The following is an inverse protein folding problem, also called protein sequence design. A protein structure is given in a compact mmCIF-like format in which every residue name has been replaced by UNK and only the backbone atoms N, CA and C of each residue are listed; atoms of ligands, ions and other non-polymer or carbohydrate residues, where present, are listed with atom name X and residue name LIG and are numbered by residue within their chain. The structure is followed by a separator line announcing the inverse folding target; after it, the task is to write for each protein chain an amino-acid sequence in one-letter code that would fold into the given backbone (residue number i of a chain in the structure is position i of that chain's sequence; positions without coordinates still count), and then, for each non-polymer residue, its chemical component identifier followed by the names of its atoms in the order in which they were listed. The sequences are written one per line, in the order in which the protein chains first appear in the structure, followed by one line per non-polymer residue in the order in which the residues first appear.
data_IF_819336709262
#
_entry.id   IF_819336709262
#
_cell.length_a   1.000
_cell.length_b   1.000
_cell.length_c   1.000
_cell.angle_alpha   90.00
_cell.angle_beta   90.00
_cell.angle_gamma   90.00
#
_symmetry.space_group_name_H-M   'P 1'
#
loop_
_entity.id
_entity.type
_entity.pdbx_description
1 polymer ?
#
# COMPACT_ATOMS: atom_id res chain seq x y z
N UNK A 1 39.04 -14.97 5.68
CA UNK A 1 38.50 -15.57 4.82
C UNK A 1 37.04 -15.01 4.79
N UNK A 2 36.33 -14.49 5.32
CA UNK A 2 35.02 -14.46 5.24
C UNK A 2 34.67 -12.79 3.87
N UNK A 3 35.41 -12.10 3.52
CA UNK A 3 35.88 -10.86 2.72
C UNK A 3 35.36 -11.54 1.18
N UNK A 4 36.04 -12.98 1.07
CA UNK A 4 36.10 -12.92 -0.50
C UNK A 4 34.60 -13.54 -0.95
N UNK A 5 33.95 -14.56 -0.21
CA UNK A 5 32.52 -15.17 -0.48
C UNK A 5 31.35 -13.97 -0.70
N UNK A 6 31.32 -12.50 0.09
CA UNK A 6 30.30 -11.71 0.38
C UNK A 6 30.93 -11.07 -1.12
N UNK A 7 31.90 -10.66 -1.59
CA UNK A 7 31.79 -10.19 -2.93
C UNK A 7 31.33 -11.40 -4.49
N UNK A 8 31.88 -12.57 -4.16
CA UNK A 8 31.43 -13.29 -4.93
C UNK A 8 29.83 -13.75 -5.31
N UNK A 9 28.86 -13.82 -3.82
CA UNK A 9 27.58 -13.55 -4.23
C UNK A 9 26.84 -12.30 -4.52
N UNK A 10 27.73 -11.47 -4.36
CA UNK A 10 27.05 -9.85 -4.74
C UNK A 10 27.37 -9.44 -6.75
N UNK A 11 28.34 -10.53 -6.77
CA UNK A 11 28.44 -10.69 -8.12
C UNK A 11 27.62 -11.49 -8.98
N UNK A 12 27.64 -12.91 -8.58
CA UNK A 12 26.67 -13.52 -8.98
C UNK A 12 25.27 -13.07 -9.22
N UNK A 13 24.70 -12.28 -7.83
CA UNK A 13 23.38 -11.74 -8.12
C UNK A 13 22.95 -10.66 -8.96
N UNK A 14 24.32 -10.03 -8.86
CA UNK A 14 23.95 -9.07 -10.55
C UNK A 14 23.98 -9.77 -11.70
N UNK A 15 24.89 -10.76 -11.78
CA UNK A 15 24.95 -11.12 -13.12
C UNK A 15 23.32 -12.02 -13.42
N UNK A 16 23.23 -12.60 -11.89
CA UNK A 16 21.52 -13.09 -12.40
C UNK A 16 20.40 -12.18 -12.95
N UNK A 17 20.50 -11.00 -12.17
CA UNK A 17 19.65 -9.83 -12.31
C UNK A 17 20.15 -9.61 -14.30
N UNK A 18 21.01 -9.12 -14.59
CA UNK A 18 21.47 -8.89 -15.83
C UNK A 18 21.25 -10.23 -16.98
N UNK A 19 21.07 -11.53 -16.31
CA UNK A 19 20.71 -12.32 -17.20
C UNK A 19 19.34 -12.24 -17.96
N UNK A 20 18.64 -12.11 -16.08
CA UNK A 20 16.91 -12.29 -16.47
C UNK A 20 16.69 -11.10 -17.37
N UNK A 21 17.22 -9.76 -17.40
CA UNK A 21 16.90 -8.50 -18.28
C UNK A 21 17.04 -9.03 -19.58
N UNK A 22 18.00 -9.83 -19.96
CA UNK A 22 18.32 -9.68 -21.35
C UNK A 22 17.24 -11.06 -22.07
N UNK A 23 16.89 -11.67 -21.06
CA UNK A 23 15.41 -11.94 -21.40
C UNK A 23 14.05 -11.83 -21.41
N UNK A 24 14.00 -10.67 -21.03
CA UNK A 24 12.85 -9.44 -20.69
C UNK A 24 12.14 -8.84 -22.29
N UNK A 25 11.15 -8.62 -22.85
CA UNK A 25 10.92 -8.18 -24.45
C UNK A 25 11.15 -7.17 -23.70
N UNK A 26 11.50 -6.10 -24.39
CA UNK A 26 11.12 -4.41 -24.41
C UNK A 26 9.94 -3.78 -24.09
N UNK A 27 9.90 -3.34 -22.67
CA UNK A 27 9.00 -2.73 -22.36
C UNK A 27 8.69 -1.41 -23.25
N UNK A 28 7.54 -1.37 -23.74
CA UNK A 28 7.04 0.01 -24.55
C UNK A 28 6.85 1.27 -23.64
N UNK A 29 6.15 0.79 -22.25
CA UNK A 29 5.55 1.76 -21.01
C UNK A 29 7.03 2.47 -20.43
N UNK A 30 8.25 1.62 -20.84
CA UNK A 30 9.34 2.35 -19.95
C UNK A 30 10.02 4.00 -20.39
N UNK A 31 10.29 3.45 -21.48
CA UNK A 31 10.15 5.31 -22.24
C UNK A 31 9.52 6.31 -21.52
N UNK A 32 7.90 6.29 -21.95
CA UNK A 32 7.03 7.24 -21.34
C UNK A 32 7.27 7.66 -19.80
N UNK A 33 7.31 6.26 -19.40
CA UNK A 33 7.48 6.57 -17.77
C UNK A 33 8.85 7.25 -17.10
N UNK A 34 9.59 6.89 -18.08
CA UNK A 34 11.19 6.95 -17.69
C UNK A 34 10.92 8.70 -17.95
N UNK A 35 10.52 9.14 -18.86
CA UNK A 35 10.54 11.10 -19.00
C UNK A 35 9.63 11.25 -17.85
N UNK A 36 8.60 11.05 -17.71
CA UNK A 36 7.25 11.28 -16.96
C UNK A 36 8.17 10.98 -15.47
N UNK A 37 8.98 10.16 -14.77
CA UNK A 37 9.49 10.10 -14.13
C UNK A 37 10.65 11.76 -13.45
N UNK A 38 11.40 11.57 -14.92
CA UNK A 38 12.58 12.56 -14.75
C UNK A 38 11.86 13.71 -14.75
N UNK A 39 11.15 14.40 -15.46
CA UNK A 39 10.28 15.33 -15.38
C UNK A 39 9.80 15.84 -13.92
N UNK A 40 8.89 14.61 -13.67
CA UNK A 40 8.81 14.87 -12.00
C UNK A 40 9.94 14.97 -11.11
N UNK A 41 10.64 14.87 -11.40
CA UNK A 41 12.68 15.05 -10.44
C UNK A 41 13.01 16.71 -10.82
N UNK A 42 12.64 16.99 -11.91
CA UNK A 42 13.15 18.24 -12.43
C UNK A 42 12.29 19.86 -11.94
N UNK A 43 10.56 19.05 -11.50
CA UNK A 43 9.81 19.97 -11.79
C UNK A 43 9.53 20.31 -9.62
N UNK A 44 9.72 19.04 -9.23
CA UNK A 44 9.23 19.52 -7.84
C UNK A 44 10.25 18.65 -6.69
N UNK A 45 10.08 19.13 -6.00
CA UNK A 45 11.45 18.88 -4.58
C UNK A 45 11.23 17.39 -4.02
N UNK A 46 12.01 17.06 -3.24
CA UNK A 46 11.91 15.73 -2.84
C UNK A 46 10.67 15.79 -1.93
N UNK A 47 10.81 16.71 -0.97
CA UNK A 47 9.54 16.94 0.24
C UNK A 47 8.28 16.83 -0.79
N UNK A 48 7.86 17.75 -1.53
CA UNK A 48 6.67 17.38 -2.66
C UNK A 48 6.29 16.33 -2.67
N UNK A 49 7.54 15.22 -3.82
CA UNK A 49 7.34 14.32 -4.45
C UNK A 49 6.79 12.99 -3.05
N UNK A 50 7.73 12.84 -2.13
CA UNK A 50 7.90 11.94 -1.02
C UNK A 50 6.73 12.17 -0.23
N UNK A 51 5.59 13.86 0.15
CA UNK A 51 4.53 13.97 0.87
C UNK A 51 3.49 13.76 -0.05
N UNK A 52 3.26 14.48 -0.72
CA UNK A 52 2.38 15.48 -1.68
C UNK A 52 2.02 13.84 -3.07
N UNK A 53 2.84 13.48 -3.46
CA UNK A 53 3.20 12.05 -4.26
C UNK A 53 2.24 11.05 -3.60
N UNK A 54 3.06 10.54 -2.21
CA UNK A 54 2.38 9.56 -2.00
C UNK A 54 0.94 9.73 -1.49
N UNK A 55 0.58 10.78 -0.58
CA UNK A 55 -0.64 11.35 -0.52
C UNK A 55 -1.84 10.77 -2.26
N UNK A 56 -1.10 11.35 -3.29
CA UNK A 56 -1.72 11.46 -4.52
C UNK A 56 -1.76 9.90 -4.93
N UNK A 57 -0.55 9.21 -4.74
CA UNK A 57 -0.67 7.59 -5.00
C UNK A 57 -1.84 6.63 -3.93
N UNK A 58 -1.68 7.33 -2.85
CA UNK A 58 -2.64 6.50 -1.96
C UNK A 58 -3.86 6.41 -1.44
N UNK A 59 -4.71 8.07 -2.18
CA UNK A 59 -5.72 8.55 -2.59
C UNK A 59 -6.14 7.86 -3.91
N UNK A 60 -5.60 8.13 -4.95
CA UNK A 60 -5.76 7.69 -6.65
C UNK A 60 -6.40 6.17 -6.37
N UNK A 61 -5.14 5.06 -6.14
CA UNK A 61 -5.62 3.63 -5.89
C UNK A 61 -6.76 3.66 -4.89
N UNK A 62 -6.77 3.73 -4.26
CA UNK A 62 -8.39 3.72 -2.67
C UNK A 62 -9.15 3.61 -3.68
N UNK A 63 -9.15 5.24 -4.21
CA UNK A 63 -10.40 5.53 -4.38
C UNK A 63 -11.39 4.83 -6.22
N UNK A 64 -9.83 4.15 -6.78
CA UNK A 64 -10.28 4.29 -7.90
C UNK A 64 -10.74 3.05 -7.90
N UNK A 65 -9.83 2.17 -6.72
CA UNK A 65 -10.21 0.56 -6.77
C UNK A 65 -11.58 0.26 -6.01
N UNK A 66 -12.11 1.57 -5.38
CA UNK A 66 -13.25 1.57 -4.45
C UNK A 66 -14.80 1.51 -5.24
N UNK A 67 -14.32 2.56 -6.26
CA UNK A 67 -15.55 3.07 -7.15
C UNK A 67 -16.14 1.75 -7.63
N UNK A 68 -15.74 0.47 -8.61
CA UNK A 68 -16.00 -0.40 -9.13
C UNK A 68 -17.05 -0.83 -8.50
N UNK A 69 -16.51 -1.47 -7.23
CA UNK A 69 -17.64 -1.96 -5.94
C UNK A 69 -18.63 -0.93 -5.87
N UNK A 70 -18.71 0.20 -5.60
CA UNK A 70 -19.41 1.22 -5.17
C UNK A 70 -20.61 1.26 -6.67
N UNK A 71 -20.36 1.13 -7.99
CA UNK A 71 -20.91 1.24 -8.56
C UNK A 71 -21.70 -0.19 -9.52
N UNK A 72 -21.21 -1.54 -9.16
CA UNK A 72 -22.07 -2.56 -9.43
C UNK A 72 -23.06 -2.41 -8.52
N UNK A 73 -22.90 -1.81 -7.10
CA UNK A 73 -24.25 -1.47 -6.39
C UNK A 73 -25.57 -1.47 -7.32
N UNK A 74 -25.47 -0.32 -7.95
CA UNK A 74 -26.46 0.55 -8.77
C UNK A 74 -26.78 -0.41 -9.92
N UNK A 75 -26.33 -1.48 -10.82
CA UNK A 75 -26.23 -2.13 -11.04
C UNK A 75 -27.18 -3.58 -11.04
N UNK A 76 -28.75 -3.65 -11.11
CA UNK A 76 -29.76 -5.10 -10.95
C UNK A 76 -28.59 -6.56 -11.39
N UNK A 77 -27.92 -6.63 -12.65
CA UNK A 77 -27.35 -7.95 -12.88
C UNK A 77 -25.93 -8.33 -11.80
N UNK A 78 -25.29 -7.35 -11.29
CA UNK A 78 -24.21 -7.25 -10.56
C UNK A 78 -24.67 -7.62 -8.94
N UNK A 79 -26.01 -7.61 -8.73
CA UNK A 79 -26.34 -8.59 -7.59
C UNK A 79 -26.60 -9.46 -6.98
N UNK A 80 -26.26 -10.40 -8.10
CA UNK A 80 -26.79 -11.92 -8.11
C UNK A 80 -25.21 -12.49 -7.51
N UNK A 81 -23.89 -11.67 -7.83
CA UNK A 81 -22.50 -11.97 -7.44
C UNK A 81 -22.18 -11.39 -5.94
N UNK A 82 -23.23 -10.48 -5.39
CA UNK A 82 -22.89 -10.15 -4.08
C UNK A 82 -23.00 -11.50 -3.14
N UNK A 83 -22.12 -11.86 -2.70
CA UNK A 83 -21.88 -12.93 -1.07
C UNK A 83 -23.07 -12.66 -0.50
N UNK A 84 -23.21 -11.17 0.35
CA UNK A 84 -24.49 -11.21 1.43
C UNK A 84 -25.32 -10.79 0.95
N UNK A 85 -26.60 -11.06 0.24
CA UNK A 85 -27.71 -10.49 -0.14
C UNK A 85 -28.72 -10.39 0.44
N UNK A 86 -28.85 -10.29 1.73
CA UNK A 86 -29.67 -9.84 2.39
C UNK A 86 -29.40 -8.89 3.20
N UNK A 87 -28.09 -8.61 3.67
CA UNK A 87 -27.77 -7.44 4.11
C UNK A 87 -27.41 -6.53 3.28
N UNK A 88 -28.04 -5.27 3.02
CA UNK A 88 -28.22 -4.16 1.91
C UNK A 88 -27.29 -3.27 3.25
N UNK A 89 -26.47 -2.29 2.67
CA UNK A 89 -26.25 -0.95 3.38
C UNK A 89 -27.21 -0.02 2.78
N UNK A 90 -27.33 0.82 3.49
CA UNK A 90 -28.06 1.88 3.73
C UNK A 90 -27.29 3.46 3.38
N UNK A 91 -27.55 4.15 2.83
CA UNK A 91 -26.94 5.70 2.40
C UNK A 91 -26.49 6.56 3.47
N UNK A 92 -27.17 6.38 4.61
CA UNK A 92 -26.73 7.03 5.83
C UNK A 92 -25.85 6.02 6.58
N UNK A 93 -25.55 4.62 6.10
CA UNK A 93 -24.20 4.25 6.70
C UNK A 93 -23.25 4.13 6.16
N UNK A 94 -23.44 4.68 4.68
CA UNK A 94 -22.27 4.81 3.79
C UNK A 94 -21.86 6.00 3.85
N UNK A 95 -22.66 7.35 4.37
CA UNK A 95 -22.31 8.54 4.87
C UNK A 95 -21.57 8.43 5.81
N UNK A 96 -22.05 7.48 6.96
CA UNK A 96 -21.21 7.66 8.31
C UNK A 96 -19.70 6.79 7.72
N UNK A 97 -19.75 6.06 7.20
CA UNK A 97 -18.75 5.09 6.40
C UNK A 97 -17.53 6.22 5.84
N UNK A 98 -18.11 6.70 4.79
CA UNK A 98 -17.28 8.05 4.21
C UNK A 98 -17.06 9.19 5.35
N UNK A 99 -18.05 9.65 6.34
CA UNK A 99 -16.86 10.65 7.61
C UNK A 99 -15.71 10.50 8.15
N UNK A 100 -16.16 8.99 8.44
CA UNK A 100 -14.77 8.49 9.38
C UNK A 100 -13.88 8.02 8.73
N UNK A 101 -13.87 7.68 7.89
CA UNK A 101 -12.87 6.91 6.40
C UNK A 101 -11.80 8.84 6.13
N UNK A 102 -12.94 10.26 6.09
CA UNK A 102 -12.30 11.07 5.75
C UNK A 102 -11.10 11.87 7.32
N UNK A 103 -12.07 11.53 8.30
CA UNK A 103 -11.19 11.65 9.46
C UNK A 103 -10.03 10.78 9.01
N UNK A 104 -9.90 9.47 9.79
CA UNK A 104 -8.78 8.79 9.20
C UNK A 104 -7.63 9.04 8.28
N UNK A 105 -8.15 9.20 7.00
CA UNK A 105 -7.49 10.10 5.73
C UNK A 105 -6.87 11.20 6.18
N UNK A 106 -7.52 11.91 6.77
CA UNK A 106 -6.44 13.46 7.06
C UNK A 106 -6.14 13.91 8.27
N UNK A 107 -6.54 13.17 9.36
CA UNK A 107 -5.78 13.45 11.17
C UNK A 107 -5.17 12.03 11.24
N UNK A 108 -5.16 11.24 10.66
CA UNK A 108 -4.39 9.61 11.14
C UNK A 108 -3.30 9.82 9.58
N UNK A 109 -3.65 8.86 8.92
CA UNK A 109 -2.87 8.56 7.37
C UNK A 109 -2.32 9.86 6.56
N UNK A 110 -2.30 10.99 7.06
CA UNK A 110 -1.66 11.96 6.18
C UNK A 110 -0.80 12.92 7.52
N UNK A 111 -0.77 12.55 8.38
CA UNK A 111 0.24 12.56 9.53
C UNK A 111 1.33 11.66 9.21
N UNK A 112 1.12 10.46 9.03
CA UNK A 112 1.99 9.26 8.67
C UNK A 112 2.56 9.38 7.34
N UNK A 113 2.10 10.07 6.49
CA UNK A 113 2.60 9.98 5.39
C UNK A 113 3.73 11.15 5.22
N UNK A 114 3.35 12.41 6.15
CA UNK A 114 3.85 13.09 6.00
C UNK A 114 5.75 12.67 6.68
N UNK A 115 5.37 11.58 7.36
CA UNK A 115 6.54 10.95 7.89
C UNK A 115 7.58 10.18 6.94
N UNK A 116 7.36 10.15 5.98
CA UNK A 116 8.12 9.53 4.43
C UNK A 116 8.98 10.43 4.23
N UNK A 117 8.96 11.77 4.17
CA UNK A 117 10.02 12.51 3.41
C UNK A 117 11.15 12.02 4.69
N UNK A 118 10.61 12.55 5.66
CA UNK A 118 11.74 12.42 7.43
C UNK A 118 12.54 10.86 6.69
N UNK A 119 11.47 9.87 6.45
CA UNK A 119 12.03 8.21 6.11
C UNK A 119 13.36 8.39 5.21
N UNK A 120 12.19 8.91 4.14
CA UNK A 120 13.86 9.23 3.11
C UNK A 120 14.73 10.19 3.05
N UNK A 121 15.10 10.97 3.63
CA UNK A 121 15.96 11.80 3.51
C UNK A 121 17.19 11.12 4.83
N UNK A 122 16.14 10.73 5.98
CA UNK A 122 17.06 9.98 7.10
C UNK A 122 18.20 8.84 6.71
N UNK A 123 17.27 7.74 6.30
CA UNK A 123 17.88 6.55 5.18
C UNK A 123 18.71 7.26 3.70
N UNK A 124 18.52 8.11 3.31
CA UNK A 124 19.16 8.87 2.33
C UNK A 124 18.29 7.82 1.00
N UNK A 125 17.64 7.71 1.27
CA UNK A 125 16.36 6.46 0.01
C UNK A 125 16.76 7.83 -0.93
N UNK A 126 17.26 7.11 -2.50
CA UNK A 126 17.57 7.72 -3.90
C UNK A 126 16.08 8.08 -4.65
N UNK A 127 16.15 8.66 -5.51
CA UNK A 127 14.71 9.19 -6.22
C UNK A 127 14.90 9.00 -7.61
N UNK A 128 16.23 8.94 -7.86
CA UNK A 128 16.55 9.31 -9.52
C UNK A 128 16.27 7.62 -10.43
N UNK A 129 16.45 7.88 -11.73
CA UNK A 129 16.34 6.83 -12.60
C UNK A 129 16.83 5.77 -12.34
N UNK A 130 17.85 6.03 -12.43
CA UNK A 130 18.94 5.26 -12.58
C UNK A 130 19.86 4.10 -11.44
N UNK A 131 19.24 4.38 -10.13
CA UNK A 131 18.71 3.73 -9.26
C UNK A 131 17.60 2.97 -9.10
N UNK A 132 16.76 3.26 -9.22
CA UNK A 132 15.28 2.41 -10.11
C UNK A 132 15.76 1.00 -9.96
N UNK A 133 15.32 0.25 -8.72
CA UNK A 133 15.52 -1.22 -8.94
C UNK A 133 14.43 -1.77 -10.24
N UNK A 134 15.10 -2.54 -10.97
CA UNK A 134 14.14 -3.53 -12.08
C UNK A 134 13.18 -3.75 -11.55
N UNK A 135 11.94 -4.06 -12.45
CA UNK A 135 11.08 -4.42 -12.12
C UNK A 135 10.33 -6.08 -11.09
N UNK A 136 10.89 -6.52 -11.46
CA UNK A 136 11.15 -7.96 -11.19
C UNK A 136 11.25 -7.73 -9.69
N UNK A 137 12.83 -7.05 -9.50
CA UNK A 137 13.51 -7.32 -8.25
C UNK A 137 12.01 -6.12 -7.16
N UNK A 138 11.72 -5.41 -7.84
CA UNK A 138 10.67 -4.31 -7.04
C UNK A 138 9.68 -5.31 -6.63
N UNK A 139 8.70 -6.79 -7.17
CA UNK A 139 7.86 -7.53 -7.21
C UNK A 139 8.37 -8.53 -6.32
N UNK A 140 9.78 -8.60 -6.26
CA UNK A 140 10.29 -9.80 -5.08
C UNK A 140 10.46 -8.91 -3.55
N UNK A 141 10.95 -7.03 -3.42
CA UNK A 141 10.67 -7.03 -2.14
C UNK A 141 9.48 -6.65 -1.75
N UNK A 142 8.41 -6.12 -2.41
CA UNK A 142 6.84 -6.30 -2.18
C UNK A 142 6.52 -7.74 -1.29
N UNK A 143 6.58 -8.67 -2.67
CA UNK A 143 6.16 -9.94 -1.69
C UNK A 143 6.89 -9.87 -0.14
N UNK A 144 8.10 -9.75 -0.31
CA UNK A 144 8.92 -10.04 1.22
C UNK A 144 7.94 -8.59 2.32
N UNK A 145 7.87 -7.70 1.72
CA UNK A 145 6.86 -7.14 2.40
C UNK A 145 5.67 -7.32 2.81
N UNK A 146 5.31 -8.14 1.96
CA UNK A 146 3.96 -8.35 1.98
C UNK A 146 3.65 -9.89 3.19
N UNK A 147 4.67 -10.86 3.35
CA UNK A 147 5.04 -11.82 4.15
C UNK A 147 5.16 -11.24 5.48
N UNK A 148 6.12 -9.72 5.55
CA UNK A 148 5.83 -9.14 7.16
C UNK A 148 4.64 -8.48 7.42
N UNK A 149 4.35 -7.86 6.73
CA UNK A 149 3.04 -6.88 7.20
C UNK A 149 2.23 -8.29 7.12
N UNK A 150 1.70 -9.12 6.81
CA UNK A 150 0.30 -10.47 6.66
C UNK A 150 0.83 -10.95 8.21
N UNK A 151 2.13 -11.85 8.24
CA UNK A 151 2.38 -12.00 10.36
C UNK A 151 2.36 -10.71 10.81
N UNK A 152 2.61 -9.59 10.49
CA UNK A 152 2.02 -8.40 11.64
C UNK A 152 1.21 -8.57 11.83
N UNK A 153 0.34 -8.11 10.50
CA UNK A 153 -0.98 -8.10 10.80
C UNK A 153 -2.31 -9.11 11.36
N UNK A 154 -1.93 -10.30 10.98
CA UNK A 154 -2.72 -11.48 11.68
C UNK A 154 -2.59 -11.68 13.38
N UNK A 155 -1.28 -11.32 13.30
CA UNK A 155 -0.74 -11.35 15.20
C UNK A 155 -1.63 -10.24 16.07
N UNK A 156 -1.34 -9.42 15.44
CA UNK A 156 -1.92 -7.63 16.01
C UNK A 156 -4.27 -7.88 15.82
N UNK A 157 -4.04 -8.18 14.77
CA UNK A 157 -5.85 -8.34 14.73
C UNK A 157 -5.94 -9.44 15.24
N UNK A 158 -6.02 -10.58 15.41
CA UNK A 158 -5.73 -11.51 17.04
C UNK A 158 -5.42 -11.10 17.93
N UNK A 159 -5.03 -10.10 18.36
CA UNK A 159 -4.79 -9.13 19.38
C UNK A 159 -6.15 -8.61 20.17
N UNK A 160 -6.29 -7.56 18.25
CA UNK A 160 -7.27 -6.71 18.55
C UNK A 160 -8.47 -7.46 18.88
N UNK A 161 -8.77 -8.52 18.24
CA UNK A 161 -10.29 -9.54 18.82
C UNK A 161 -10.17 -9.78 20.14
N UNK A 162 -9.06 -10.15 20.75
CA UNK A 162 -8.91 -10.16 21.63
C UNK A 162 -10.32 -9.36 23.33
N UNK A 163 -10.95 -10.31 23.44
CA UNK A 163 -12.34 -9.46 24.28
C UNK A 163 -12.31 -8.57 25.35
N UNK A 164 -10.90 -7.93 25.86
CA UNK A 164 -10.33 -7.02 26.58
C UNK A 164 -10.59 -5.76 25.89
N UNK A 165 -9.54 -6.15 24.59
CA UNK A 165 -9.71 -4.71 23.40
C UNK A 165 -10.60 -4.62 22.74
N UNK A 166 -11.08 -5.75 22.06
CA UNK A 166 -12.08 -5.63 21.06
C UNK A 166 -13.39 -4.33 21.17
N UNK A 167 -13.77 -4.64 22.31
CA UNK A 167 -15.25 -3.72 22.77
C UNK A 167 -14.45 -2.21 22.70
N UNK A 168 -13.09 -1.43 22.61
CA UNK A 168 -12.70 -0.02 22.58
C UNK A 168 -12.09 0.27 21.13
N UNK A 169 -11.42 -0.68 20.45
CA UNK A 169 -10.33 -0.51 19.72
C UNK A 169 -11.39 -1.06 18.17
N UNK A 170 -11.80 -2.45 18.11
CA UNK A 170 -11.85 -3.60 16.66
C UNK A 170 -13.61 -3.29 16.81
N UNK A 171 -14.27 -3.09 17.68
CA UNK A 171 -15.47 -3.15 16.99
C UNK A 171 -15.80 -1.85 16.28
N UNK A 172 -15.69 -0.98 15.67
CA UNK A 172 -15.91 0.19 15.14
C UNK A 172 -15.10 -0.59 13.56
N UNK A 173 -14.27 -1.37 14.01
CA UNK A 173 -14.06 -1.72 12.03
C UNK A 173 -15.48 -3.23 11.28
N UNK A 174 -15.71 -4.09 12.53
CA UNK A 174 -16.89 -4.70 12.95
C UNK A 174 -18.46 -4.45 12.57
N UNK A 175 -18.23 -2.98 12.66
CA UNK A 175 -19.90 -2.05 12.78
C UNK A 175 -20.67 -2.82 11.08
N UNK A 176 -20.11 -2.85 9.91
CA UNK A 176 -20.56 -3.17 9.44
C UNK A 176 -20.57 -4.53 8.83
N UNK A 177 -21.93 -5.39 8.69
CA UNK A 177 -21.81 -6.98 8.30
C UNK A 177 -21.41 -7.07 7.19
N UNK A 178 -21.53 -6.38 6.04
CA UNK A 178 -21.44 -6.99 4.99
C UNK A 178 -20.32 -5.77 3.96
N UNK A 179 -19.24 -6.54 4.24
CA UNK A 179 -18.33 -5.39 3.76
C UNK A 179 -18.43 -5.06 2.39
N UNK A 180 -17.98 -3.68 2.26
CA UNK A 180 -17.73 -3.17 0.96
C UNK A 180 -16.48 -2.02 0.83
N UNK A 181 -15.56 -2.15 -0.38
CA UNK A 181 -14.32 -2.01 -0.08
C UNK A 181 -14.31 -0.06 0.36
N UNK A 182 -14.49 0.98 0.93
CA UNK A 182 -14.74 1.66 1.15
C UNK A 182 -14.66 1.43 2.73
N UNK A 183 -14.86 0.41 3.39
CA UNK A 183 -15.31 -0.21 4.75
C UNK A 183 -13.53 -0.79 4.76
N UNK A 184 -13.14 -1.04 3.89
CA UNK A 184 -11.52 -1.59 4.13
C UNK A 184 -10.47 -0.36 5.18
N UNK A 185 -10.87 0.79 5.39
CA UNK A 185 -10.11 1.69 6.20
C UNK A 185 -11.25 2.28 7.10
N UNK A 186 -12.19 2.03 7.27
CA UNK A 186 -13.54 1.98 8.28
C UNK A 186 -13.10 1.62 9.88
N UNK A 187 -11.98 2.43 10.29
CA UNK A 187 -11.51 1.47 11.47
C UNK A 187 -11.41 3.05 12.65
N UNK A 188 -11.08 2.25 13.90
CA UNK A 188 -10.66 3.34 14.59
C UNK A 188 -9.54 3.43 14.64
N UNK A 189 -8.97 5.26 15.24
CA UNK A 189 -7.38 5.64 15.08
C UNK A 189 -6.88 4.51 15.61
N UNK A 190 -6.96 4.17 16.84
CA UNK A 190 -5.65 3.35 16.81
C UNK A 190 -5.66 1.55 16.66
N UNK A 191 -6.43 1.43 16.11
CA UNK A 191 -6.48 0.23 14.97
C UNK A 191 -5.74 0.51 13.69
N UNK A 192 -5.95 1.84 12.89
CA UNK A 192 -5.04 2.05 11.83
C UNK A 192 -3.61 2.12 12.19
N UNK A 193 -3.49 2.81 13.54
CA UNK A 193 -1.84 3.18 13.63
C UNK A 193 -1.32 1.21 14.14
N UNK A 194 -2.23 0.87 14.65
CA UNK A 194 -1.42 -0.26 15.38
C UNK A 194 -1.41 -1.32 14.37
N UNK A 195 -1.95 -1.44 13.18
CA UNK A 195 -2.12 -2.62 12.36
C UNK A 195 -1.06 -1.78 10.67
N UNK A 196 -1.26 -0.36 10.59
CA UNK A 196 -0.94 0.11 9.83
C UNK A 196 0.91 0.43 9.96
N UNK A 197 1.73 0.25 11.34
CA UNK A 197 2.74 0.26 11.33
C UNK A 197 3.28 -0.88 10.52
N UNK A 198 2.59 -2.07 10.48
CA UNK A 198 3.27 -3.56 9.69
C UNK A 198 3.50 -2.84 8.49
N UNK A 199 2.85 -1.81 7.55
CA UNK A 199 3.76 -1.56 6.73
C UNK A 199 4.76 -0.57 6.58
N UNK A 200 5.13 -0.07 7.65
CA UNK A 200 6.60 0.95 7.74
C UNK A 200 7.15 -0.49 7.78
N UNK A 201 7.20 -1.47 8.74
CA UNK A 201 8.60 -2.73 8.81
C UNK A 201 9.34 -3.20 8.30
N UNK A 202 7.81 -3.48 6.78
CA UNK A 202 8.56 -3.77 5.77
C UNK A 202 9.25 -2.55 4.94
N UNK A 203 9.01 -1.53 4.95
CA UNK A 203 9.80 -0.37 4.15
C UNK A 203 11.29 -0.14 4.98
N UNK A 204 10.86 0.04 6.37
CA UNK A 204 12.33 -0.35 7.06
C UNK A 204 13.13 -0.86 6.43
N UNK A 205 12.75 -2.30 6.13
CA UNK A 205 13.95 -3.25 5.93
C UNK A 205 14.53 -3.15 4.32
N UNK A 206 13.42 -3.54 3.46
CA UNK A 206 13.40 -3.41 2.06
C UNK A 206 13.56 -2.20 1.01
N UNK A 207 13.25 -1.28 1.61
CA UNK A 207 12.68 0.06 1.11
C UNK A 207 14.34 0.55 0.90
N UNK A 208 14.76 0.67 -0.43
CA UNK A 208 15.97 1.54 -1.00
C UNK A 208 15.42 2.52 -2.21
N UNK A 209 14.51 2.98 -2.53
CA UNK A 209 14.01 3.43 -3.29
C UNK A 209 12.54 3.91 -3.49
N UNK A 210 12.48 5.38 -3.79
CA UNK A 210 10.89 6.39 -3.39
C UNK A 210 10.08 5.32 -4.21
N UNK A 211 9.77 4.69 -5.30
CA UNK A 211 8.93 4.13 -5.70
C UNK A 211 8.79 2.78 -5.38
N UNK A 212 9.63 2.37 -4.57
CA UNK A 212 8.91 0.83 -3.82
C UNK A 212 7.96 1.10 -2.50
N UNK A 213 8.01 2.56 -2.34
CA UNK A 213 7.11 2.97 -1.09
C UNK A 213 5.78 3.09 -1.94
N UNK A 214 6.01 3.52 -2.92
CA UNK A 214 4.79 3.43 -3.66
C UNK A 214 3.86 2.35 -4.65
N UNK A 215 4.96 1.58 -5.10
CA UNK A 215 4.48 0.43 -5.39
C UNK A 215 3.92 -0.34 -3.97
N UNK A 216 4.48 -0.85 -2.61
CA UNK A 216 3.75 -1.13 -1.74
C UNK A 216 2.75 -0.70 -1.11
N UNK A 217 2.46 0.48 -1.20
CA UNK A 217 0.81 1.13 -0.89
C UNK A 217 0.32 1.06 -1.60
N UNK A 218 0.59 0.66 -3.04
CA UNK A 218 -0.58 0.33 -3.66
C UNK A 218 -0.58 -0.84 -3.62
N UNK A 219 0.16 -1.95 -3.65
CA UNK A 219 -0.12 -3.65 -3.23
C UNK A 219 -1.23 -3.66 -2.16
N UNK A 220 -0.66 -2.91 -1.47
CA UNK A 220 -1.25 -3.06 0.21
C UNK A 220 -2.89 -2.52 0.37
N UNK A 221 -2.90 -1.61 -0.48
CA UNK A 221 -4.39 -1.14 -0.62
C UNK A 221 -5.23 -2.28 -1.95
N UNK A 222 -4.49 -2.82 -2.96
CA UNK A 222 -5.40 -3.61 -3.30
C UNK A 222 -5.64 -4.59 -2.80
N UNK A 223 -4.72 -5.49 -2.08
CA UNK A 223 -5.66 -6.50 -1.21
C UNK A 223 -6.55 -6.12 0.10
N UNK A 224 -6.06 -5.43 0.82
CA UNK A 224 -6.94 -4.66 1.75
C UNK A 224 -8.53 -4.16 1.45
N UNK A 225 -8.42 -3.65 0.26
CA UNK A 225 -9.54 -3.74 -0.42
C UNK A 225 -10.04 -4.69 -1.06
N UNK A 226 -9.15 -6.06 -1.46
CA UNK A 226 -10.14 -7.19 -1.99
C UNK A 226 -10.84 -7.87 -0.88
N UNK A 227 -10.16 -7.82 -0.10
CA UNK A 227 -10.91 -8.96 1.61
C UNK A 227 -12.31 -8.09 1.73
N UNK A 228 -12.18 -6.74 1.28
CA UNK A 228 -13.59 -6.12 2.13
C UNK A 228 -14.60 -5.82 0.42
N UNK A 229 -14.31 -6.59 0.00
CA UNK A 229 -15.68 -6.92 -1.16
C UNK A 229 -16.74 -7.61 -1.33
#
# INVERSE_FOLDING_TARGET
MAANESVSIFGSASLAVEYLDSLLPDNPLQAPFKNAWIYMLNNYTKFQIATWGSVIVHELVYFLFCVPGFLFQFIPYMQKYKIQKEKRETWEGQWKCFRVLLFNHFCIQLPMICGTWYFTEYFAIPYDWDSMPRWFVMLGKCFACAVIEDTWHYFLHRLLHHKKIYKYIHKVHHEFQAPFGMEAEYAHPLETIILGSGFFIGIMIFCDHVFLLWAWVTFRLLETIDVHR
#
